data_IF_485135459722
#
_entry.id   IF_485135459722
#
_cell.length_a   1.000
_cell.length_b   1.000
_cell.length_c   1.000
_cell.angle_alpha   90.00
_cell.angle_beta   90.00
_cell.angle_gamma   90.00
#
_symmetry.space_group_name_H-M   'P 1'
#
loop_
_entity.id
_entity.type
_entity.pdbx_description
1 polymer ?
#
# COMPACT_ATOMS: atom_id res chain seq x y z
N UNK A 1 -6.45 20.20 19.50
CA UNK A 1 -7.28 18.99 19.62
C UNK A 1 -5.57 18.68 18.49
N UNK A 2 -4.88 18.02 18.03
CA UNK A 2 -3.40 17.76 17.40
C UNK A 2 -3.70 16.71 16.42
N UNK A 3 -2.69 15.35 16.45
CA UNK A 3 -2.70 14.27 15.13
C UNK A 3 -2.12 13.23 15.98
N UNK A 4 -3.17 12.57 16.38
CA UNK A 4 -3.71 10.78 16.47
C UNK A 4 -3.86 9.81 15.65
N UNK A 5 -3.26 8.80 15.47
CA UNK A 5 -3.62 7.67 14.91
C UNK A 5 -5.17 7.12 15.49
N UNK A 6 -5.88 6.94 14.39
CA UNK A 6 -7.61 6.70 14.76
C UNK A 6 -7.85 5.47 14.75
N UNK A 7 -6.90 4.78 14.54
CA UNK A 7 -7.40 2.79 14.13
C UNK A 7 -8.02 2.93 12.92
N UNK A 8 -8.78 1.93 12.68
CA UNK A 8 -10.04 1.71 11.21
C UNK A 8 -11.18 2.56 11.20
N UNK A 9 -10.85 3.80 11.36
CA UNK A 9 -11.99 4.62 11.50
C UNK A 9 -12.01 4.96 9.88
N UNK A 10 -12.91 4.72 8.85
CA UNK A 10 -12.89 5.68 7.62
C UNK A 10 -13.14 7.08 8.02
N UNK A 11 -12.08 7.38 6.86
CA UNK A 11 -11.62 9.21 6.58
C UNK A 11 -11.34 9.72 5.65
N UNK A 12 -11.22 10.71 5.25
CA UNK A 12 -10.67 11.91 3.96
C UNK A 12 -9.12 11.71 4.17
N UNK A 13 -8.48 11.20 3.53
CA UNK A 13 -6.94 11.62 3.57
C UNK A 13 -6.60 12.94 2.14
N UNK A 14 -6.28 13.90 2.11
CA UNK A 14 -6.28 15.01 1.56
C UNK A 14 -4.25 14.97 1.33
N UNK A 15 -4.22 14.89 0.11
CA UNK A 15 -2.40 15.36 -0.48
C UNK A 15 -1.88 16.63 0.03
N UNK A 16 -0.98 17.07 0.43
CA UNK A 16 -0.89 18.23 0.70
C UNK A 16 0.79 18.79 0.11
N UNK A 17 0.63 18.95 -1.02
CA UNK A 17 2.30 18.80 -1.17
C UNK A 17 2.85 20.47 -1.45
N UNK A 18 2.04 21.28 -0.81
CA UNK A 18 2.61 22.77 -0.14
C UNK A 18 2.01 23.05 1.20
N UNK A 19 1.98 22.09 2.16
CA UNK A 19 1.85 22.40 3.74
C UNK A 19 1.31 23.56 4.07
N UNK A 20 1.68 24.95 3.94
CA UNK A 20 1.31 25.98 4.40
C UNK A 20 0.02 26.82 3.30
N UNK A 21 0.04 26.09 1.97
CA UNK A 21 -1.10 26.70 1.10
C UNK A 21 -2.31 25.50 1.24
N UNK A 22 -1.98 24.32 1.36
CA UNK A 22 -2.93 23.49 0.72
C UNK A 22 -3.90 22.79 2.44
N UNK A 23 -2.60 22.95 3.65
CA UNK A 23 -3.62 22.14 4.86
C UNK A 23 -3.98 23.78 5.74
N UNK A 24 -3.98 24.74 5.59
CA UNK A 24 -5.29 25.55 5.78
C UNK A 24 -6.14 25.36 5.93
N UNK A 25 -6.83 26.17 4.39
CA UNK A 25 -7.98 25.07 4.19
C UNK A 25 -8.84 24.24 4.39
N UNK A 26 -8.12 22.78 4.12
CA UNK A 26 -8.28 21.56 4.47
C UNK A 26 -8.77 21.74 5.95
N UNK A 27 -7.85 21.98 7.17
CA UNK A 27 -8.57 21.77 8.32
C UNK A 27 -9.40 22.46 8.94
N UNK A 28 -9.83 23.98 8.18
CA UNK A 28 -10.38 24.56 8.59
C UNK A 28 -11.77 23.50 8.16
N UNK A 29 -12.28 22.67 7.34
CA UNK A 29 -13.10 22.18 6.70
C UNK A 29 -13.33 20.85 7.34
N UNK A 30 -12.19 20.14 7.87
CA UNK A 30 -12.70 19.28 8.81
C UNK A 30 -12.80 19.68 10.40
N UNK A 31 -12.74 20.68 10.53
CA UNK A 31 -13.29 21.59 11.81
C UNK A 31 -14.46 21.93 11.51
N UNK A 32 -14.75 22.44 10.59
CA UNK A 32 -16.33 23.32 10.45
C UNK A 32 -17.43 21.68 9.71
N UNK A 33 -16.64 20.74 9.65
CA UNK A 33 -18.02 19.52 9.51
C UNK A 33 -17.53 18.48 10.93
N UNK A 34 -16.38 18.81 11.36
CA UNK A 34 -16.88 17.98 12.73
C UNK A 34 -16.30 16.61 12.60
N UNK A 35 -14.99 16.43 11.48
CA UNK A 35 -14.15 15.23 10.90
C UNK A 35 -12.73 15.32 11.13
N UNK A 36 -12.71 13.89 11.69
CA UNK A 36 -11.30 13.51 11.47
C UNK A 36 -11.06 13.46 9.78
N UNK A 37 -9.59 13.43 9.98
CA UNK A 37 -9.18 13.00 8.40
C UNK A 37 -7.58 12.62 8.32
N UNK A 38 -6.69 12.66 7.48
CA UNK A 38 -5.37 12.85 7.18
C UNK A 38 -4.82 13.65 6.38
N UNK A 39 -3.57 14.21 6.82
CA UNK A 39 -2.93 15.28 6.00
C UNK A 39 -1.78 13.81 5.46
N UNK A 40 -1.81 13.63 4.23
CA UNK A 40 -1.06 12.91 3.59
C UNK A 40 0.29 13.38 2.50
N UNK A 41 1.48 12.67 1.96
CA UNK A 41 2.27 13.24 1.45
C UNK A 41 3.28 12.10 0.69
N UNK A 42 3.69 11.66 -0.71
CA UNK A 42 3.78 10.46 -0.83
C UNK A 42 5.40 10.37 -0.99
N UNK A 43 5.85 9.84 0.30
CA UNK A 43 7.16 9.56 0.39
C UNK A 43 8.07 8.70 -0.80
N UNK A 44 9.19 9.22 -1.16
CA UNK A 44 10.21 9.29 -2.03
C UNK A 44 9.68 9.99 -3.43
N UNK A 45 8.44 10.23 -4.32
CA UNK A 45 8.35 10.58 -5.06
C UNK A 45 7.83 12.33 -4.71
N UNK A 46 7.00 12.87 -3.44
CA UNK A 46 6.69 14.14 -3.66
C UNK A 46 7.73 14.48 -2.69
N UNK A 47 7.84 14.14 -1.40
CA UNK A 47 8.96 14.56 -0.33
C UNK A 47 10.15 13.54 -0.53
N UNK A 48 10.90 14.05 0.26
CA UNK A 48 11.86 13.14 0.22
C UNK A 48 12.96 13.54 1.80
N UNK A 49 14.43 13.10 2.02
CA UNK A 49 14.69 14.05 3.20
C UNK A 49 15.68 14.66 2.83
N UNK A 50 15.56 15.82 3.93
CA UNK A 50 15.87 17.19 3.59
C UNK A 50 17.31 17.62 2.98
N UNK A 51 18.23 16.36 3.25
CA UNK A 51 19.41 16.36 2.51
C UNK A 51 19.04 15.74 1.15
N UNK A 52 18.54 15.28 0.62
CA UNK A 52 18.23 15.02 -0.99
C UNK A 52 17.33 16.47 -1.40
N UNK A 53 16.75 16.80 -0.74
CA UNK A 53 15.94 18.08 -1.44
C UNK A 53 16.94 19.26 -1.41
N UNK A 54 18.02 19.73 -0.46
CA UNK A 54 19.06 20.64 -0.75
C UNK A 54 19.69 20.51 -1.52
N UNK A 55 20.10 19.04 -1.91
CA UNK A 55 21.45 18.95 -2.57
C UNK A 55 21.10 19.16 -4.02
N UNK A 56 19.72 19.25 -4.26
CA UNK A 56 19.28 19.57 -6.06
C UNK A 56 19.13 18.61 -7.10
N UNK A 57 19.94 17.54 -6.34
CA UNK A 57 20.48 16.68 -7.78
C UNK A 57 19.73 15.67 -7.86
N UNK A 58 17.97 15.10 -7.59
CA UNK A 58 17.73 13.93 -7.77
C UNK A 58 16.25 14.98 -8.38
N UNK A 59 16.05 14.57 -9.82
CA UNK A 59 14.34 15.58 -9.96
C UNK A 59 13.35 14.38 -9.77
N UNK A 60 13.93 12.91 -9.92
CA UNK A 60 12.50 12.22 -9.41
C UNK A 60 11.91 11.98 -7.99
N UNK A 61 13.11 12.13 -6.99
CA UNK A 61 12.58 12.62 -5.48
C UNK A 61 12.51 13.80 -4.76
N UNK A 62 11.31 13.76 -4.29
CA UNK A 62 10.89 14.88 -3.59
C UNK A 62 10.81 16.34 -4.52
N UNK A 63 10.05 15.61 -5.37
CA UNK A 63 9.83 16.95 -6.55
C UNK A 63 8.98 18.18 -6.09
N UNK A 64 8.07 17.87 -4.64
CA UNK A 64 7.58 19.34 -4.35
C UNK A 64 8.60 20.27 -3.56
N UNK A 65 10.08 20.08 -3.83
CA UNK A 65 10.71 20.31 -2.46
C UNK A 65 10.49 20.70 -0.86
N UNK A 66 9.20 20.21 -0.77
CA UNK A 66 8.68 19.47 0.66
C UNK A 66 9.72 18.65 0.99
N UNK A 67 10.78 18.77 2.36
CA UNK A 67 11.12 17.73 2.79
C UNK A 67 10.40 16.79 3.61
N UNK A 68 11.01 15.88 4.40
CA UNK A 68 9.58 15.25 5.31
C UNK A 68 9.48 15.61 6.94
N UNK A 69 10.96 16.58 7.31
CA UNK A 69 10.88 17.13 8.33
C UNK A 69 10.35 18.55 8.39
N UNK A 70 9.94 18.78 6.94
CA UNK A 70 8.81 19.81 6.73
C UNK A 70 7.56 19.82 6.91
N UNK A 71 7.31 18.20 6.15
CA UNK A 71 5.91 18.09 6.10
C UNK A 71 5.26 17.70 7.02
N UNK A 72 6.06 16.70 8.01
CA UNK A 72 5.64 16.36 9.53
C UNK A 72 5.73 17.28 10.19
N UNK A 73 6.25 18.30 10.59
CA UNK A 73 6.42 19.20 10.99
C UNK A 73 5.16 20.44 11.46
N UNK A 74 5.31 20.89 9.52
CA UNK A 74 3.95 21.56 8.73
C UNK A 74 2.56 20.86 9.58
N UNK A 75 2.60 19.92 9.27
CA UNK A 75 1.14 19.06 9.35
C UNK A 75 1.21 19.19 10.63
N UNK A 76 1.68 18.56 11.89
CA UNK A 76 1.88 18.59 12.83
C UNK A 76 1.23 20.07 13.99
N UNK A 77 2.30 21.12 13.40
CA UNK A 77 1.81 22.70 13.39
C UNK A 77 0.44 22.95 13.35
N UNK A 78 -0.16 22.85 12.33
CA UNK A 78 -1.20 23.57 11.39
C UNK A 78 -2.47 22.54 11.83
N UNK A 79 -2.42 21.51 12.29
CA UNK A 79 -3.51 20.57 12.82
C UNK A 79 -4.04 21.30 14.47
N UNK A 80 -2.54 21.53 14.99
CA UNK A 80 -2.81 22.25 16.62
C UNK A 80 -3.65 23.49 16.65
N UNK A 81 -3.25 24.27 15.16
CA UNK A 81 -3.52 25.85 15.51
C UNK A 81 -4.77 26.01 14.98
N UNK A 82 -5.47 24.97 13.76
CA UNK A 82 -6.85 24.64 13.61
C UNK A 82 -7.93 24.46 14.20
N UNK A 83 -6.91 23.22 15.48
CA UNK A 83 -7.93 22.75 16.29
C UNK A 83 -8.41 21.31 15.44
N UNK A 84 -8.18 20.66 14.21
CA UNK A 84 -8.33 19.54 13.78
C UNK A 84 -8.00 18.15 14.05
N UNK A 85 -8.40 17.62 14.33
CA UNK A 85 -8.03 16.03 14.60
C UNK A 85 -8.06 14.91 13.58
N UNK A 86 -6.25 15.22 12.78
CA UNK A 86 -6.23 14.17 11.94
C UNK A 86 -4.83 13.53 12.06
N UNK A 87 -4.63 12.57 11.30
CA UNK A 87 -3.45 11.68 10.87
C UNK A 87 -2.24 12.43 9.84
N UNK A 88 -1.40 12.23 10.50
CA UNK A 88 -0.16 12.67 9.38
C UNK A 88 0.27 11.22 9.06
N UNK A 89 0.44 10.99 7.39
CA UNK A 89 0.35 9.69 6.67
C UNK A 89 2.08 9.92 5.63
N UNK A 90 2.71 8.90 6.09
CA UNK A 90 3.57 8.65 5.12
C UNK A 90 3.21 7.68 3.84
N UNK A 91 2.79 8.28 2.99
CA UNK A 91 1.90 7.82 1.54
C UNK A 91 2.78 7.38 0.66
N UNK A 92 2.68 6.09 -0.11
CA UNK A 92 3.19 5.28 -0.71
C UNK A 92 4.85 5.19 -0.35
N UNK A 93 5.07 4.53 0.90
CA UNK A 93 6.60 4.14 1.28
C UNK A 93 6.98 2.76 0.38
N UNK A 94 7.19 3.16 -0.94
CA UNK A 94 7.19 2.02 -1.58
C UNK A 94 8.91 1.22 -2.01
N UNK A 95 8.90 -0.07 -2.29
CA UNK A 95 10.05 -0.40 -2.83
C UNK A 95 10.39 -0.03 -4.83
N UNK A 96 10.81 1.13 -4.94
CA UNK A 96 11.04 1.42 -6.35
C UNK A 96 11.82 0.61 -7.07
N UNK A 97 11.81 0.55 -8.28
CA UNK A 97 12.65 0.32 -9.20
C UNK A 97 13.51 1.73 -9.38
N UNK A 98 14.64 1.17 -9.97
CA UNK A 98 15.55 2.10 -10.53
C UNK A 98 14.87 3.38 -11.14
N UNK A 99 15.69 4.48 -10.92
CA UNK A 99 15.00 6.09 -12.04
C UNK A 99 15.04 5.57 -13.82
N UNK A 100 16.39 4.69 -13.46
CA UNK A 100 16.13 4.35 -15.63
C UNK A 100 15.57 3.40 -15.77
N UNK A 101 14.84 2.58 -15.02
CA UNK A 101 13.61 1.31 -15.24
C UNK A 101 12.38 2.37 -15.15
N UNK A 102 12.22 3.10 -14.41
CA UNK A 102 11.06 4.52 -14.28
C UNK A 102 11.07 5.51 -15.50
N UNK A 103 12.13 5.55 -15.96
CA UNK A 103 12.27 6.36 -17.50
C UNK A 103 11.90 5.18 -18.65
N UNK A 104 12.46 4.07 -18.55
CA UNK A 104 12.28 3.25 -19.49
C UNK A 104 10.57 2.49 -19.49
N UNK A 105 10.17 2.73 -18.39
CA UNK A 105 8.66 2.70 -18.29
C UNK A 105 7.70 3.58 -19.06
N UNK A 106 8.38 4.97 -19.18
CA UNK A 106 7.98 6.28 -19.67
C UNK A 106 8.17 6.06 -21.26
N UNK A 107 9.32 5.51 -21.31
CA UNK A 107 9.64 5.83 -22.83
C UNK A 107 9.12 4.35 -23.76
N UNK A 108 8.43 3.39 -23.30
CA UNK A 108 7.82 2.61 -23.61
C UNK A 108 8.66 1.11 -23.87
N UNK A 109 9.33 1.02 -23.31
CA UNK A 109 10.40 -0.22 -23.21
C UNK A 109 9.98 -1.34 -22.48
N UNK A 110 9.59 -2.44 -23.28
CA UNK A 110 9.12 -3.58 -23.21
C UNK A 110 9.45 -3.54 -21.33
N UNK A 111 8.31 -4.28 -20.93
CA UNK A 111 8.16 -4.48 -19.04
C UNK A 111 8.67 -5.50 -18.70
N UNK A 112 9.96 -5.72 -17.96
CA UNK A 112 9.93 -6.68 -16.91
C UNK A 112 9.78 -6.61 -15.79
N UNK A 113 8.78 -7.24 -14.81
CA UNK A 113 7.79 -6.85 -13.49
C UNK A 113 9.26 -7.50 -12.66
N UNK A 114 9.16 -7.21 -11.43
CA UNK A 114 10.34 -7.72 -9.98
C UNK A 114 11.38 -6.68 -10.12
N UNK A 115 11.65 -6.48 -9.04
CA UNK A 115 12.66 -5.90 -8.23
C UNK A 115 13.98 -6.61 -8.24
N UNK A 116 15.12 -6.68 -8.70
CA UNK A 116 16.59 -7.43 -8.64
C UNK A 116 16.66 -7.17 -6.48
N UNK A 117 16.92 -8.26 -5.96
CA UNK A 117 17.45 -7.99 -4.82
C UNK A 117 18.47 -6.80 -4.28
N UNK A 118 19.28 -6.28 -5.36
CA UNK A 118 20.04 -5.17 -4.94
C UNK A 118 18.94 -3.92 -5.46
N UNK A 119 17.41 -3.76 -6.24
CA UNK A 119 17.08 -2.69 -6.02
C UNK A 119 16.34 -2.75 -4.66
N UNK A 120 15.84 -3.84 -3.98
CA UNK A 120 15.50 -3.94 -3.00
C UNK A 120 16.00 -3.64 -1.74
N UNK A 121 17.24 -4.05 -1.81
CA UNK A 121 18.41 -3.52 -0.58
C UNK A 121 18.77 -2.67 -0.72
N UNK A 122 18.88 -1.43 -1.98
CA UNK A 122 18.59 0.27 -2.17
C UNK A 122 17.35 0.63 -1.78
N UNK A 123 16.14 0.16 -2.02
CA UNK A 123 14.97 0.83 -1.26
C UNK A 123 14.90 0.85 0.06
N UNK A 124 14.73 -0.23 0.67
CA UNK A 124 14.70 -0.56 2.18
C UNK A 124 15.87 0.19 3.07
N UNK A 125 17.01 0.56 2.10
CA UNK A 125 18.05 1.94 2.87
C UNK A 125 17.63 3.18 2.76
N UNK A 126 17.17 3.50 1.47
CA UNK A 126 16.50 4.85 1.56
C UNK A 126 15.23 4.50 2.32
N UNK A 127 14.13 3.94 2.41
CA UNK A 127 13.52 4.14 3.69
C UNK A 127 13.99 4.18 4.59
N UNK A 128 15.01 3.50 5.04
CA UNK A 128 15.24 3.60 6.31
C UNK A 128 15.60 5.03 6.64
N UNK A 129 16.30 6.08 5.93
CA UNK A 129 16.86 6.85 5.85
C UNK A 129 15.57 7.97 5.69
N UNK A 130 14.50 7.77 5.57
CA UNK A 130 13.18 8.43 5.22
C UNK A 130 12.69 8.22 6.78
N UNK A 131 12.28 6.93 7.42
CA UNK A 131 12.02 6.97 8.54
C UNK A 131 12.82 7.38 9.20
N UNK A 132 14.51 7.66 9.73
CA UNK A 132 15.00 8.51 10.85
C UNK A 132 14.88 9.60 10.43
N UNK A 133 14.35 10.63 9.62
CA UNK A 133 14.14 11.75 9.44
C UNK A 133 12.26 11.69 9.80
N UNK A 134 11.90 11.27 10.13
CA UNK A 134 10.10 11.07 10.34
C UNK A 134 10.60 11.00 11.87
N UNK A 135 11.10 9.61 12.69
CA UNK A 135 11.57 9.64 13.61
C UNK A 135 11.81 11.50 14.51
N UNK A 136 12.94 11.97 13.69
CA UNK A 136 13.43 13.12 14.31
C UNK A 136 12.30 14.26 14.19
N UNK A 137 11.73 14.47 13.48
CA UNK A 137 10.44 15.18 13.06
C UNK A 137 8.92 14.72 14.06
N UNK A 138 9.16 13.66 14.78
CA UNK A 138 8.48 13.21 15.63
C UNK A 138 7.54 12.28 15.02
N UNK A 139 7.20 11.76 13.90
CA UNK A 139 6.92 10.45 13.79
C UNK A 139 5.78 10.63 12.83
N UNK A 140 5.24 9.46 12.29
CA UNK A 140 3.81 9.56 11.49
C UNK A 140 2.63 8.90 12.35
N UNK A 141 0.94 8.92 12.08
CA UNK A 141 0.68 8.33 12.61
C UNK A 141 -0.21 7.25 11.55
N UNK A 142 0.15 7.46 10.21
CA UNK A 142 -0.40 6.34 9.29
C UNK A 142 0.47 5.90 8.33
N UNK A 143 0.84 4.83 7.61
CA UNK A 143 1.35 4.73 6.79
C UNK A 143 1.23 3.85 5.80
N UNK A 144 0.84 4.12 4.40
CA UNK A 144 0.78 3.44 3.39
C UNK A 144 1.76 2.71 2.73
N UNK A 145 2.05 1.19 3.11
CA UNK A 145 3.38 0.22 2.01
C UNK A 145 2.06 -0.09 0.52
N UNK A 146 3.43 -0.18 -0.01
CA UNK A 146 3.29 -0.27 -1.25
C UNK A 146 4.41 -1.33 -1.80
N UNK A 147 3.86 -2.40 -2.49
CA UNK A 147 5.23 -3.45 -2.64
C UNK A 147 4.28 -4.03 -3.98
N UNK A 148 3.90 -3.28 -4.92
CA UNK A 148 2.75 -3.49 -6.25
C UNK A 148 4.40 -4.11 -7.28
N UNK A 149 5.28 -3.53 -7.22
CA UNK A 149 6.54 -4.05 -8.02
C UNK A 149 7.73 -4.90 -7.55
N UNK A 150 7.07 -5.43 -7.02
CA UNK A 150 7.19 -7.40 -6.47
C UNK A 150 6.25 -7.98 -6.39
N UNK A 151 5.08 -7.98 -7.14
CA UNK A 151 3.54 -8.92 -7.50
C UNK A 151 4.32 -9.27 -9.18
N UNK A 152 4.29 -10.76 -9.51
CA UNK A 152 5.02 -10.89 -10.30
C UNK A 152 3.29 -11.47 -11.28
N UNK A 153 3.67 -10.18 -12.18
CA UNK A 153 2.63 -10.23 -13.06
C UNK A 153 2.41 -11.67 -14.04
N UNK A 154 4.22 -12.00 -14.17
CA UNK A 154 4.53 -12.84 -15.53
C UNK A 154 3.78 -14.25 -15.22
N UNK A 155 3.26 -14.68 -13.82
CA UNK A 155 2.54 -15.88 -13.60
C UNK A 155 1.19 -15.78 -14.54
N UNK A 156 0.82 -15.15 -14.86
CA UNK A 156 -0.62 -14.75 -15.28
C UNK A 156 -0.47 -15.31 -16.89
N UNK A 157 0.52 -15.46 -17.31
CA UNK A 157 0.84 -16.18 -18.48
C UNK A 157 0.76 -17.29 -18.74
N UNK A 158 1.40 -17.98 -16.99
CA UNK A 158 2.31 -19.36 -17.22
C UNK A 158 0.82 -20.60 -17.56
N UNK A 159 0.76 -21.67 -17.98
CA UNK A 159 -0.03 -22.45 -18.17
C UNK A 159 -0.13 -23.79 -16.97
N UNK A 160 -1.17 -24.62 -16.95
CA UNK A 160 -1.18 -24.98 -15.75
C UNK A 160 -0.25 -26.12 -15.45
N UNK A 161 0.49 -26.78 -16.45
CA UNK A 161 1.24 -27.93 -15.82
C UNK A 161 2.82 -27.37 -15.75
N UNK A 162 3.21 -25.83 -16.24
CA UNK A 162 4.43 -25.03 -16.05
C UNK A 162 4.63 -24.43 -14.73
N UNK A 163 3.11 -24.43 -14.15
CA UNK A 163 2.49 -23.36 -13.04
C UNK A 163 2.82 -24.49 -11.86
N UNK A 164 2.68 -25.76 -12.24
CA UNK A 164 2.78 -26.37 -11.03
C UNK A 164 4.39 -26.65 -10.80
N UNK A 165 5.18 -26.90 -12.11
CA UNK A 165 6.48 -27.19 -11.97
C UNK A 165 7.57 -25.74 -11.45
N UNK A 166 6.83 -24.91 -11.74
CA UNK A 166 7.44 -23.29 -11.30
C UNK A 166 7.08 -23.41 -9.54
N UNK A 167 5.57 -23.89 -9.00
CA UNK A 167 5.64 -23.92 -7.95
C UNK A 167 6.36 -24.84 -7.18
N UNK A 168 6.43 -25.85 -7.58
CA UNK A 168 7.41 -26.81 -6.82
C UNK A 168 8.54 -26.72 -6.77
N UNK A 169 9.55 -25.88 -7.76
CA UNK A 169 10.64 -25.46 -8.02
C UNK A 169 10.99 -24.17 -6.59
N UNK A 170 9.71 -23.59 -7.08
CA UNK A 170 9.70 -22.23 -5.91
C UNK A 170 9.51 -22.73 -4.45
N UNK A 171 8.85 -23.64 -4.00
CA UNK A 171 8.63 -23.81 -2.90
C UNK A 171 8.67 -25.70 -2.51
N UNK A 172 9.54 -25.66 -0.99
CA UNK A 172 8.94 -27.28 -0.50
C UNK A 172 8.16 -27.32 0.18
N UNK A 173 8.11 -29.31 -0.10
CA UNK A 173 7.17 -29.75 -0.32
C UNK A 173 5.98 -29.55 1.48
N UNK A 174 6.94 -29.10 2.44
CA UNK A 174 6.43 -28.74 3.52
C UNK A 174 5.45 -27.76 3.66
N UNK A 175 6.53 -26.54 2.85
CA UNK A 175 5.45 -25.29 2.86
C UNK A 175 4.13 -25.27 2.05
N UNK A 176 4.20 -26.27 0.62
CA UNK A 176 3.05 -26.13 0.04
C UNK A 176 2.33 -26.90 0.31
N UNK A 177 2.28 -28.32 1.61
CA UNK A 177 1.12 -28.78 2.17
C UNK A 177 0.84 -27.71 2.89
N UNK A 178 1.50 -26.68 3.88
CA UNK A 178 0.96 -26.07 4.71
C UNK A 178 0.10 -24.85 4.37
N UNK A 179 0.50 -24.30 3.10
CA UNK A 179 0.10 -23.17 2.33
C UNK A 179 -1.28 -23.68 2.17
N UNK A 180 -1.14 -25.04 0.93
CA UNK A 180 -2.55 -25.81 0.70
C UNK A 180 -3.56 -26.79 1.37
N UNK A 181 -3.14 -26.42 2.82
CA UNK A 181 -3.70 -26.80 3.68
C UNK A 181 -4.47 -25.48 4.44
N UNK A 182 -4.27 -24.23 4.37
CA UNK A 182 -5.18 -23.47 4.36
C UNK A 182 -6.58 -22.67 3.69
N UNK A 183 -6.20 -23.27 2.19
CA UNK A 183 -7.26 -22.95 1.46
C UNK A 183 -7.89 -23.63 0.65
N UNK A 184 -7.00 -24.84 0.01
CA UNK A 184 -7.70 -25.74 -0.85
C UNK A 184 -8.78 -26.49 -0.35
N UNK A 185 -9.61 -26.47 -0.89
CA UNK A 185 -10.90 -27.51 -0.24
C UNK A 185 -11.88 -26.85 0.86
N UNK A 186 -11.82 -25.43 1.42
CA UNK A 186 -12.35 -24.17 2.06
C UNK A 186 -12.98 -23.41 1.22
N UNK A 187 -13.96 -23.08 2.07
CA UNK A 187 -14.90 -21.97 1.33
C UNK A 187 -14.79 -20.75 2.39
N UNK A 188 -14.56 -19.90 1.71
CA UNK A 188 -14.58 -18.41 2.35
C UNK A 188 -15.48 -17.53 2.26
N UNK A 189 -16.62 -17.13 3.24
CA UNK A 189 -18.25 -16.70 2.99
C UNK A 189 -18.26 -15.50 3.60
N UNK A 190 -18.51 -14.33 2.53
CA UNK A 190 -18.53 -13.09 3.47
C UNK A 190 -19.72 -12.69 3.05
N UNK A 191 -20.28 -12.28 4.08
CA UNK A 191 -21.86 -11.68 3.78
C UNK A 191 -21.42 -9.93 3.01
N UNK A 192 -22.21 -9.65 2.07
CA UNK A 192 -22.82 -8.36 1.33
C UNK A 192 -24.24 -7.91 1.67
N UNK A 193 -24.27 -7.08 1.10
CA UNK A 193 -26.26 -6.11 1.32
C UNK A 193 -26.92 -7.04 0.09
N UNK A 194 -26.00 -7.86 -0.95
CA UNK A 194 -26.79 -8.47 -1.84
C UNK A 194 -26.68 -9.94 -1.68
N UNK A 195 -26.53 -10.37 -0.38
CA UNK A 195 -26.25 -11.52 0.05
C UNK A 195 -24.83 -12.38 0.41
N UNK A 196 -24.51 -13.27 -0.32
CA UNK A 196 -23.36 -14.14 0.86
C UNK A 196 -22.58 -14.46 -0.69
N UNK A 197 -21.59 -13.42 -0.89
CA UNK A 197 -20.02 -14.00 -1.91
C UNK A 197 -19.32 -15.44 -0.99
N UNK A 198 -19.00 -16.15 -2.03
CA UNK A 198 -18.04 -17.29 -1.51
C UNK A 198 -17.28 -17.58 -2.69
N UNK A 199 -15.75 -17.19 -1.80
CA UNK A 199 -14.88 -17.46 -2.65
C UNK A 199 -13.93 -19.00 -2.30
N UNK A 200 -13.72 -19.91 -3.21
CA UNK A 200 -13.28 -21.51 -2.82
C UNK A 200 -11.61 -21.54 -3.86
N UNK A 201 -10.71 -21.85 -3.43
CA UNK A 201 -9.24 -22.45 -4.12
C UNK A 201 -9.20 -23.49 -4.53
N UNK A 202 -8.67 -23.89 -5.50
CA UNK A 202 -8.46 -25.12 -5.97
C UNK A 202 -6.34 -24.95 -6.13
N UNK A 203 -5.96 -26.05 -5.96
CA UNK A 203 -4.40 -26.57 -5.72
C UNK A 203 -3.58 -25.18 -6.83
N UNK A 204 -4.55 -25.57 -8.03
CA UNK A 204 -3.85 -23.73 -9.56
C UNK A 204 -3.94 -22.61 -8.62
N UNK A 205 -4.69 -22.26 -7.86
CA UNK A 205 -5.33 -20.77 -7.27
C UNK A 205 -4.57 -20.68 -6.51
N UNK A 206 -4.28 -21.42 -6.02
CA UNK A 206 -3.71 -21.37 -4.50
C UNK A 206 -1.64 -21.24 -5.14
N UNK A 207 -1.54 -22.28 -6.00
CA UNK A 207 0.03 -21.90 -7.03
C UNK A 207 0.08 -20.36 -7.52
N UNK A 208 -0.82 -19.91 -8.19
CA UNK A 208 -0.94 -18.98 -8.93
C UNK A 208 -0.58 -17.69 -8.04
N UNK A 209 -1.46 -17.93 -6.89
CA UNK A 209 -1.93 -16.64 -6.22
C UNK A 209 -0.23 -16.76 -5.16
N UNK A 210 0.51 -17.91 -5.14
CA UNK A 210 1.90 -17.95 -4.54
C UNK A 210 3.14 -17.27 -4.79
N UNK A 211 3.00 -18.11 -6.34
CA UNK A 211 4.31 -17.08 -6.55
C UNK A 211 3.98 -15.86 -7.35
N UNK A 212 2.86 -15.81 -7.29
CA UNK A 212 2.45 -13.91 -7.84
C UNK A 212 2.67 -12.97 -6.52
N UNK A 213 1.99 -13.50 -5.51
CA UNK A 213 1.70 -12.37 -4.47
C UNK A 213 2.67 -12.44 -3.01
N UNK A 214 3.58 -13.75 -2.93
CA UNK A 214 4.30 -14.12 -1.51
C UNK A 214 5.29 -13.37 -1.36
N UNK A 215 6.27 -12.84 -2.50
CA UNK A 215 7.27 -11.96 -2.24
C UNK A 215 6.63 -10.06 -1.64
N UNK A 216 5.71 -9.99 -2.12
CA UNK A 216 4.80 -8.47 -2.35
C UNK A 216 4.50 -8.59 -0.39
N UNK A 217 3.63 -9.86 -0.14
CA UNK A 217 3.34 -10.16 1.54
C UNK A 217 4.49 -10.48 2.28
N UNK A 218 6.13 -10.64 2.00
CA UNK A 218 6.97 -10.83 2.36
C UNK A 218 7.85 -9.10 2.89
N UNK A 219 7.79 -8.52 1.42
CA UNK A 219 8.19 -7.35 1.57
C UNK A 219 7.90 -6.01 2.36
N UNK A 220 6.40 -6.32 2.35
CA UNK A 220 5.23 -5.77 3.14
C UNK A 220 5.30 -5.84 5.08
N UNK A 221 6.02 -6.77 5.19
CA UNK A 221 6.31 -7.43 6.52
C UNK A 221 7.36 -6.87 7.31
N UNK A 222 8.82 -6.41 6.11
CA UNK A 222 9.95 -6.43 6.39
C UNK A 222 9.79 -4.61 6.65
N UNK A 223 9.12 -4.14 5.28
CA UNK A 223 9.05 -2.87 5.74
C UNK A 223 8.05 -2.11 6.88
N UNK A 224 7.07 -2.98 7.27
CA UNK A 224 6.47 -2.40 8.41
C UNK A 224 7.14 -2.62 9.44
N UNK A 225 8.10 -3.77 9.78
CA UNK A 225 8.87 -3.79 10.99
C UNK A 225 9.86 -2.77 11.01
N UNK A 226 10.46 -2.40 9.69
CA UNK A 226 11.44 -1.66 9.61
C UNK A 226 10.81 -0.17 10.22
N UNK A 227 9.62 0.24 9.34
CA UNK A 227 8.88 1.75 10.59
C UNK A 227 9.31 1.28 11.68
N UNK A 228 8.66 0.09 12.31
CA UNK A 228 7.95 -0.27 13.41
C UNK A 228 8.82 0.36 14.30
N UNK A 229 10.35 -0.22 14.13
CA UNK A 229 11.89 0.34 14.41
C UNK A 229 12.04 1.49 14.82
N UNK A 230 11.62 2.84 13.88
CA UNK A 230 12.01 3.66 13.69
C UNK A 230 10.99 4.76 13.93
N UNK A 231 9.69 4.80 13.85
CA UNK A 231 8.47 5.40 13.63
C UNK A 231 8.42 6.43 15.34
N UNK A 232 8.45 5.63 16.02
CA UNK A 232 8.64 5.77 17.84
C UNK A 232 7.17 5.99 18.23
N UNK A 233 6.42 6.04 17.49
CA UNK A 233 4.98 6.05 17.67
C UNK A 233 4.24 5.15 17.07
N UNK A 234 3.05 5.32 17.78
CA UNK A 234 1.84 3.88 17.42
C UNK A 234 1.47 4.58 16.10
N UNK A 235 1.34 3.55 14.74
CA UNK A 235 0.69 3.80 13.95
C UNK A 235 -0.04 3.29 13.55
N UNK A 236 -0.96 3.31 12.72
CA UNK A 236 -1.46 2.75 11.48
C UNK A 236 -0.87 2.27 9.94
N UNK A 237 -1.82 0.96 9.42
CA UNK A 237 -1.30 0.59 8.36
C UNK A 237 -2.22 0.23 7.39
N UNK A 238 -1.75 1.16 5.60
CA UNK A 238 -2.09 0.82 4.49
C UNK A 238 -1.17 0.12 4.12
N UNK A 239 -2.07 -1.23 3.23
CA UNK A 239 -1.11 -1.50 1.63
C UNK A 239 -1.64 -1.65 0.69
N UNK A 240 -1.55 -1.12 0.11
CA UNK A 240 -1.42 -0.63 -1.42
C UNK A 240 -1.32 -1.47 -2.45
N UNK A 241 -2.91 -1.84 -3.30
CA UNK A 241 -2.63 -2.82 -4.68
C UNK A 241 -2.97 -2.46 -5.55
N UNK A 242 -3.50 -1.34 -5.79
CA UNK A 242 -4.01 -0.29 -6.48
C UNK A 242 -3.01 -0.15 -8.07
N UNK A 243 -1.93 0.05 -7.61
CA UNK A 243 -0.93 0.47 -8.71
C UNK A 243 -0.87 -0.89 -9.63
N UNK A 244 -1.62 -2.25 -9.53
CA UNK A 244 -1.56 -3.22 -10.37
C UNK A 244 -2.47 -2.56 -11.77
N UNK A 245 -1.66 -3.16 -12.88
CA UNK A 245 -2.61 -3.23 -14.24
C UNK A 245 -4.29 -3.55 -14.29
N UNK A 246 -4.73 -4.43 -13.71
CA UNK A 246 -6.03 -4.88 -13.77
C UNK A 246 -6.59 -4.95 -12.14
N UNK A 247 -8.14 -4.92 -11.93
CA UNK A 247 -8.03 -4.85 -10.95
C UNK A 247 -8.16 -6.13 -9.77
N UNK A 248 -8.10 -5.72 -8.74
CA UNK A 248 -8.41 -6.92 -7.60
C UNK A 248 -8.98 -7.84 -7.74
N UNK A 249 -8.80 -9.18 -7.62
CA UNK A 249 -10.12 -10.19 -7.50
C UNK A 249 -10.32 -10.45 -6.04
N UNK A 250 -11.86 -11.00 -6.09
CA UNK A 250 -12.03 -11.53 -4.83
C UNK A 250 -10.78 -12.88 -3.68
N UNK A 251 -10.56 -13.62 -4.83
CA UNK A 251 -9.46 -14.47 -4.67
C UNK A 251 -7.87 -14.02 -4.28
N UNK A 252 -7.91 -12.59 -5.25
CA UNK A 252 -6.54 -12.21 -4.40
C UNK A 252 -6.59 -11.72 -3.23
N UNK A 253 -7.71 -10.63 -2.86
CA UNK A 253 -7.63 -10.18 -1.49
C UNK A 253 -7.65 -10.71 -0.44
N UNK A 254 -8.47 -11.72 -0.69
CA UNK A 254 -9.06 -13.00 0.54
C UNK A 254 -7.20 -13.72 0.70
N UNK A 255 -6.90 -14.38 -0.27
CA UNK A 255 -5.07 -14.55 -0.24
C UNK A 255 -4.31 -13.83 0.54
N UNK A 256 -4.36 -12.48 0.23
CA UNK A 256 -3.31 -11.46 0.26
C UNK A 256 -3.40 -11.33 1.76
N UNK A 257 -4.49 -10.81 2.37
CA UNK A 257 -4.84 -10.42 3.43
C UNK A 257 -4.54 -11.69 5.00
N UNK A 258 -5.07 -12.09 4.09
CA UNK A 258 -4.68 -14.02 4.75
C UNK A 258 -2.98 -14.53 5.55
N UNK A 259 -2.38 -13.95 4.15
CA UNK A 259 -1.00 -14.31 4.05
C UNK A 259 -0.42 -12.93 5.29
N UNK A 260 -1.01 -11.50 5.19
CA UNK A 260 -0.30 -10.92 5.90
C UNK A 260 -0.81 -11.09 7.06
N UNK A 261 -1.97 -11.79 7.67
CA UNK A 261 -2.01 -11.62 8.97
C UNK A 261 -1.36 -13.14 9.35
N UNK A 262 -1.25 -14.05 8.54
CA UNK A 262 -0.27 -14.77 9.10
C UNK A 262 1.20 -14.62 8.96
N UNK A 263 1.67 -13.80 8.52
CA UNK A 263 3.16 -13.15 8.32
C UNK A 263 3.14 -11.81 9.87
N UNK A 264 1.78 -11.77 10.35
CA UNK A 264 2.05 -11.17 12.06
C UNK A 264 1.76 -9.42 10.82
N UNK A 265 0.95 -9.48 10.46
CA UNK A 265 0.78 -7.93 9.81
C UNK A 265 -0.78 -8.21 9.74
N UNK A 266 -1.39 -7.56 10.71
CA UNK A 266 -2.92 -6.71 10.40
C UNK A 266 -3.48 -5.36 9.96
N UNK A 267 -3.24 -4.69 8.65
CA UNK A 267 -3.51 -3.65 8.30
C UNK A 267 -4.98 -3.32 9.10
N UNK A 268 -4.62 -1.54 9.13
CA UNK A 268 -6.41 -0.91 9.55
C UNK A 268 -6.91 -0.80 8.18
N UNK A 269 -6.03 -0.61 6.84
CA UNK A 269 -6.87 -0.39 5.71
C UNK A 269 -6.19 -1.11 4.55
N UNK A 270 -7.11 -1.41 3.20
CA UNK A 270 -6.26 -2.11 2.08
C UNK A 270 -6.94 -1.30 0.87
N UNK A 271 -5.63 -0.96 -0.12
CA UNK A 271 -6.26 -0.29 -0.87
C UNK A 271 -6.55 -1.14 -2.29
N UNK A 272 -7.37 -2.06 -3.08
CA UNK A 272 -7.76 -2.81 -3.62
C UNK A 272 -7.45 -2.20 -5.25
N UNK A 273 -6.68 -2.64 -6.43
CA UNK A 273 -7.55 -1.84 -7.49
C UNK A 273 -8.75 -2.31 -7.62
N UNK A 274 -9.77 -1.19 -8.04
CA UNK A 274 -11.18 -1.32 -8.25
C UNK A 274 -11.11 -0.70 -9.49
N UNK A 275 -10.83 -0.01 -10.39
CA UNK A 275 -10.23 0.00 -11.88
C UNK A 275 -10.60 1.57 -12.19
N UNK A 276 -10.08 2.80 -10.74
CA UNK A 276 -9.60 3.58 -11.40
C UNK A 276 -8.15 3.86 -12.41
N UNK A 277 -8.48 4.90 -13.36
CA UNK A 277 -7.17 5.16 -14.25
C UNK A 277 -6.69 6.60 -13.09
N UNK A 278 -5.44 6.82 -12.94
CA UNK A 278 -4.84 8.05 -12.36
C UNK A 278 -5.39 9.26 -13.34
N UNK A 279 -6.26 10.56 -12.39
CA UNK A 279 -6.13 11.39 -12.55
C UNK A 279 -7.36 11.69 -13.97
N UNK A 280 -8.28 10.13 -14.20
CA UNK A 280 -9.46 10.37 -14.85
C UNK A 280 -10.58 9.50 -14.12
N UNK A 281 -11.54 9.84 -14.11
CA UNK A 281 -12.83 9.80 -14.04
C UNK A 281 -13.20 8.31 -14.24
N UNK A 282 -14.27 7.51 -13.42
CA UNK A 282 -14.35 5.78 -13.77
C UNK A 282 -15.35 5.90 -15.19
N UNK A 283 -14.77 5.20 -16.55
CA UNK A 283 -15.30 5.05 -17.72
C UNK A 283 -16.12 3.97 -17.87
N UNK A 284 -15.87 2.97 -17.10
CA UNK A 284 -16.46 1.56 -16.92
C UNK A 284 -18.18 1.67 -16.64
N UNK A 285 -18.71 0.13 -16.29
CA UNK A 285 -19.91 0.16 -15.61
C UNK A 285 -20.10 0.54 -14.39
N UNK A 286 -20.47 1.24 -13.96
CA UNK A 286 -21.09 1.50 -12.36
C UNK A 286 -21.48 0.80 -11.29
N UNK A 287 -22.50 -0.22 -12.27
CA UNK A 287 -22.95 -1.80 -11.59
C UNK A 287 -22.15 -2.56 -11.46
N UNK A 288 -21.11 -2.87 -12.08
CA UNK A 288 -20.09 -3.55 -12.31
C UNK A 288 -19.00 -3.00 -11.39
N UNK A 289 -18.73 -1.99 -10.87
CA UNK A 289 -18.06 -0.97 -10.07
C UNK A 289 -18.83 -1.00 -8.75
N UNK A 290 -20.07 -1.29 -8.90
CA UNK A 290 -20.61 -1.62 -7.45
C UNK A 290 -20.23 -2.32 -6.86
N UNK A 291 -20.77 -3.42 -7.79
CA UNK A 291 -20.85 -5.14 -7.19
C UNK A 291 -18.78 -5.25 -6.73
N UNK A 292 -17.82 -4.99 -7.34
CA UNK A 292 -16.86 -4.72 -7.18
C UNK A 292 -16.82 -4.24 -6.05
N UNK A 293 -16.81 -3.17 -6.14
CA UNK A 293 -16.58 -2.82 -4.26
C UNK A 293 -17.38 -3.02 -3.21
N UNK A 294 -18.86 -3.65 -3.52
CA UNK A 294 -19.13 -4.30 -2.20
C UNK A 294 -18.67 -5.65 -1.71
N UNK A 295 -18.12 -6.09 -2.66
CA UNK A 295 -17.58 -7.72 -2.75
C UNK A 295 -16.27 -7.33 -1.36
N UNK A 296 -15.45 -6.77 -2.48
CA UNK A 296 -14.02 -6.30 -1.55
C UNK A 296 -14.37 -5.56 -0.41
N UNK A 297 -15.03 -4.67 -0.50
CA UNK A 297 -15.56 -3.99 0.84
C UNK A 297 -16.16 -5.43 2.08
N UNK A 298 -16.58 -5.99 1.74
CA UNK A 298 -17.22 -7.67 2.54
C UNK A 298 -15.89 -8.05 3.27
N UNK A 299 -15.02 -8.40 2.24
CA UNK A 299 -13.55 -9.63 2.22
C UNK A 299 -13.38 -8.41 2.71
N UNK A 300 -12.38 -7.21 2.89
CA UNK A 300 -11.22 -6.27 4.01
C UNK A 300 -12.23 -6.23 5.00
N UNK A 301 -13.08 -5.96 5.63
CA UNK A 301 -14.11 -5.71 6.63
C UNK A 301 -13.93 -7.01 7.35
N UNK A 302 -13.87 -8.26 6.79
CA UNK A 302 -14.13 -9.55 7.29
C UNK A 302 -12.89 -9.86 8.31
N UNK A 303 -11.83 -9.25 7.52
CA UNK A 303 -10.41 -8.94 8.01
C UNK A 303 -10.30 -8.09 9.07
N UNK A 304 -11.09 -6.92 9.34
CA UNK A 304 -10.69 -6.04 9.80
C UNK A 304 -10.48 -4.86 9.29
N UNK A 305 -10.22 -4.67 8.15
CA UNK A 305 -9.97 -3.46 7.31
C UNK A 305 -10.70 -2.94 6.99
#
# INVERSE_FOLDING_TARGET
MGRAYLGAVPHLSVGVRLPDVVAPPVLKAFRARDSVGGLMLSFNRETAPRDVIEGGGHVLLGHTGTSIAEYVGRATELAEVYGALVEVEADHVSLMASPERAIKRITGGGFEYGLSDEEVRRSLSYIEREFREVRDAGGVDFVTIDTCELIDLSVERVGGGELAALYEERFDEGFRRGLEGRYVGRSFKFFTDSGVHVVRFGREDVARLALKLLRSVEYVKVVHDLVRGLNGRAFGVEVALDETPYPTSPKELVFYLNELRAAGVDPDFVAPNIGFRKREDFTGDLRELAERVEVLHSIATSFGS
#
